data_IF_445528778562
#
_entry.id   IF_445528778562
#
_cell.length_a   1.000
_cell.length_b   1.000
_cell.length_c   1.000
_cell.angle_alpha   90.00
_cell.angle_beta   90.00
_cell.angle_gamma   90.00
#
_symmetry.space_group_name_H-M   'P 1'
#
loop_
_entity.id
_entity.type
_entity.pdbx_description
1 polymer ?
#
# COMPACT_ATOMS: atom_id res chain seq x y z
N UNK A 1 6.33 -0.16 -6.53
CA UNK A 1 7.26 -0.14 -8.25
C UNK A 1 8.47 -0.89 -8.03
N UNK A 2 9.33 -1.04 -7.17
CA UNK A 2 10.52 -1.92 -7.24
C UNK A 2 10.12 -3.25 -7.22
N UNK A 3 9.25 -3.36 -5.81
CA UNK A 3 8.58 -4.68 -5.74
C UNK A 3 7.73 -5.38 -6.50
N UNK A 4 7.19 -4.35 -7.16
CA UNK A 4 6.08 -4.60 -8.36
C UNK A 4 7.09 -5.28 -9.41
N UNK A 5 8.19 -4.62 -9.71
CA UNK A 5 8.94 -4.44 -10.66
C UNK A 5 10.06 -5.92 -10.48
N UNK A 6 10.49 -5.82 -9.11
CA UNK A 6 10.73 -7.04 -8.96
C UNK A 6 10.18 -8.31 -9.03
N UNK A 7 8.91 -8.44 -8.57
CA UNK A 7 8.08 -9.61 -8.57
C UNK A 7 7.73 -9.60 -10.44
N UNK A 8 7.11 -8.79 -11.30
CA UNK A 8 7.28 -8.87 -12.57
C UNK A 8 8.67 -9.35 -13.40
N UNK A 9 9.67 -9.36 -12.40
CA UNK A 9 11.03 -9.36 -12.20
C UNK A 9 11.50 -10.84 -12.09
N UNK A 10 10.63 -11.22 -11.20
CA UNK A 10 11.28 -12.81 -9.99
C UNK A 10 9.71 -13.81 -10.49
N UNK A 11 8.92 -13.23 -11.23
CA UNK A 11 7.78 -14.24 -12.35
C UNK A 11 8.19 -15.12 -13.23
N UNK A 12 9.42 -13.94 -13.77
CA UNK A 12 9.89 -14.78 -14.83
C UNK A 12 11.30 -15.45 -14.40
N UNK A 13 11.74 -14.89 -13.75
CA UNK A 13 13.13 -15.56 -12.63
C UNK A 13 13.20 -16.84 -12.34
N UNK A 14 11.60 -17.50 -12.10
CA UNK A 14 12.25 -18.85 -12.08
C UNK A 14 12.58 -19.67 -13.60
N UNK A 15 12.45 -18.97 -14.66
CA UNK A 15 13.14 -19.18 -15.53
C UNK A 15 14.71 -18.80 -15.82
N UNK A 16 14.90 -17.60 -15.09
CA UNK A 16 16.04 -16.62 -15.24
C UNK A 16 17.02 -17.18 -14.24
N UNK A 17 16.89 -17.41 -13.20
CA UNK A 17 17.09 -18.62 -11.64
C UNK A 17 18.12 -19.81 -12.41
N UNK A 18 17.51 -20.39 -13.68
CA UNK A 18 18.18 -21.43 -14.81
C UNK A 18 19.29 -20.50 -15.29
N UNK A 19 19.34 -19.45 -15.28
CA UNK A 19 20.65 -18.26 -16.36
C UNK A 19 21.28 -17.62 -15.70
N UNK A 20 22.01 -17.81 -14.43
CA UNK A 20 22.82 -17.16 -13.64
C UNK A 20 23.62 -16.10 -13.97
N UNK A 21 23.85 -15.91 -15.13
CA UNK A 21 24.70 -14.94 -16.37
C UNK A 21 23.98 -13.86 -16.59
N UNK A 22 22.69 -14.25 -16.39
CA UNK A 22 21.52 -12.52 -16.47
C UNK A 22 21.47 -11.82 -15.35
N UNK A 23 21.70 -12.47 -14.12
CA UNK A 23 21.74 -11.67 -13.10
C UNK A 23 22.84 -10.89 -13.09
N UNK A 24 23.65 -11.67 -12.95
CA UNK A 24 25.11 -10.75 -12.90
C UNK A 24 25.19 -9.03 -13.46
N UNK A 25 25.08 -9.35 -14.68
CA UNK A 25 24.75 -7.55 -15.77
C UNK A 25 23.85 -6.71 -14.95
N UNK A 26 22.50 -7.58 -14.72
CA UNK A 26 21.36 -6.50 -14.18
C UNK A 26 21.93 -6.27 -12.43
N UNK A 27 22.80 -7.17 -11.80
CA UNK A 27 23.02 -6.48 -10.35
C UNK A 27 24.50 -5.36 -10.26
N UNK A 28 25.19 -5.42 -11.96
CA UNK A 28 26.31 -4.69 -11.83
C UNK A 28 25.84 -3.33 -12.18
N UNK A 29 24.59 -3.60 -13.15
CA UNK A 29 24.20 -2.00 -13.68
C UNK A 29 23.27 -1.42 -12.56
N UNK A 30 22.55 -1.85 -11.39
CA UNK A 30 21.73 -1.75 -10.53
C UNK A 30 22.75 -0.89 -9.27
N UNK A 31 24.00 -1.46 -9.08
CA UNK A 31 25.06 -1.52 -8.08
C UNK A 31 25.65 -0.26 -8.92
N UNK A 32 26.21 0.09 -10.26
CA UNK A 32 26.15 1.18 -10.63
C UNK A 32 25.23 2.29 -10.58
N UNK A 33 24.09 2.19 -10.93
CA UNK A 33 23.27 3.21 -11.21
C UNK A 33 22.92 3.51 -9.30
N UNK A 34 22.72 2.98 -8.64
CA UNK A 34 22.97 3.16 -7.17
C UNK A 34 23.72 4.17 -6.69
N UNK A 35 25.35 3.57 -6.76
CA UNK A 35 26.23 4.78 -6.56
C UNK A 35 26.17 5.87 -7.41
N UNK A 36 25.59 6.11 -8.93
CA UNK A 36 25.82 7.09 -9.63
C UNK A 36 24.97 8.40 -8.94
N UNK A 37 23.53 8.09 -8.71
CA UNK A 37 22.62 8.22 -7.50
C UNK A 37 22.91 8.72 -6.15
N UNK A 38 24.15 8.24 -5.44
CA UNK A 38 24.76 8.31 -4.48
C UNK A 38 26.22 9.72 -4.69
N UNK A 39 26.28 9.59 -5.69
CA UNK A 39 27.60 10.71 -5.80
C UNK A 39 27.40 12.09 -5.37
N UNK A 40 26.25 12.55 -5.60
CA UNK A 40 26.35 14.32 -4.77
C UNK A 40 26.32 14.15 -3.44
N UNK A 41 25.56 13.27 -2.96
CA UNK A 41 25.57 12.76 -1.64
C UNK A 41 27.06 12.72 -1.28
N UNK A 42 27.77 11.91 -1.87
CA UNK A 42 29.32 11.78 -1.06
C UNK A 42 30.20 12.99 -1.54
N UNK A 43 30.25 13.73 -3.04
CA UNK A 43 31.01 14.63 -3.14
C UNK A 43 30.89 15.31 -1.65
N UNK A 44 29.80 15.83 -1.19
CA UNK A 44 29.47 16.76 -0.37
C UNK A 44 29.78 16.40 1.04
N UNK A 45 29.62 14.90 1.15
CA UNK A 45 30.04 14.44 2.84
C UNK A 45 31.99 14.67 2.28
N UNK A 46 32.25 14.44 1.30
CA UNK A 46 34.28 14.79 1.06
C UNK A 46 34.09 16.63 1.35
N UNK A 47 33.69 17.16 0.93
CA UNK A 47 34.19 18.64 1.35
C UNK A 47 33.83 18.34 2.79
N UNK A 48 33.56 17.76 3.60
CA UNK A 48 33.34 17.81 5.32
C UNK A 48 34.12 16.81 5.69
N UNK A 49 34.61 15.57 5.25
CA UNK A 49 35.27 14.87 6.08
C UNK A 49 36.55 13.73 4.41
N UNK A 50 37.82 13.53 4.86
CA UNK A 50 38.35 13.10 4.12
C UNK A 50 37.79 11.52 4.15
N UNK A 51 36.61 11.14 3.52
CA UNK A 51 35.52 9.97 3.07
C UNK A 51 36.50 8.79 2.16
N UNK A 52 37.06 8.05 2.13
CA UNK A 52 37.53 7.06 1.12
C UNK A 52 36.67 6.58 0.36
N UNK A 53 36.09 6.35 -0.56
CA UNK A 53 35.13 5.82 -1.60
C UNK A 53 34.89 4.51 -1.36
N UNK A 54 35.85 3.78 -0.94
CA UNK A 54 35.02 2.24 -0.69
C UNK A 54 34.46 2.85 0.49
N UNK A 55 34.47 3.13 1.60
CA UNK A 55 34.24 3.20 3.06
C UNK A 55 32.44 3.69 2.42
N UNK A 56 32.16 4.65 2.02
CA UNK A 56 31.13 5.19 1.42
C UNK A 56 30.25 4.08 0.48
N UNK A 57 30.74 3.52 -0.46
CA UNK A 57 30.44 2.08 -0.93
C UNK A 57 29.99 1.17 -0.07
N UNK A 58 30.34 0.83 0.82
CA UNK A 58 29.95 -0.08 1.77
C UNK A 58 28.67 0.06 2.58
N UNK A 59 28.66 1.46 3.01
CA UNK A 59 27.43 2.13 3.91
C UNK A 59 26.35 2.35 2.92
N UNK A 60 26.62 3.03 1.53
CA UNK A 60 26.09 3.26 0.64
C UNK A 60 25.21 1.64 0.10
N UNK A 61 25.86 0.58 -0.43
CA UNK A 61 25.56 -0.10 -1.28
C UNK A 61 25.04 -1.75 -0.10
N UNK A 62 25.48 -2.14 1.36
CA UNK A 62 25.43 -2.95 1.83
C UNK A 62 23.79 -3.37 2.30
N UNK A 63 23.26 -2.05 2.46
CA UNK A 63 21.99 -2.19 3.20
C UNK A 63 21.20 -2.46 1.99
N UNK A 64 20.76 -2.05 0.84
CA UNK A 64 20.69 -2.28 -0.60
C UNK A 64 20.45 -4.01 -0.99
N UNK A 65 21.64 -4.43 -0.46
CA UNK A 65 22.30 -5.83 -0.75
C UNK A 65 21.26 -6.50 0.48
N UNK A 66 20.89 -6.13 1.41
CA UNK A 66 19.88 -6.59 2.52
C UNK A 66 18.73 -7.69 2.75
N UNK A 67 17.98 -6.16 1.37
CA UNK A 67 16.70 -7.06 1.35
C UNK A 67 16.98 -8.24 0.36
N UNK A 68 17.73 -8.19 -0.54
CA UNK A 68 17.66 -9.28 -1.79
C UNK A 68 18.00 -10.34 -0.78
N UNK A 69 19.28 -10.12 0.21
CA UNK A 69 19.97 -11.38 0.44
C UNK A 69 18.60 -11.87 1.79
N UNK A 70 17.71 -11.16 2.24
CA UNK A 70 16.71 -11.33 3.23
C UNK A 70 15.73 -12.39 2.82
N UNK A 71 15.41 -12.49 1.49
CA UNK A 71 14.92 -13.55 0.65
C UNK A 71 15.73 -14.59 0.48
N UNK A 72 17.13 -14.59 0.62
CA UNK A 72 17.87 -16.23 0.20
C UNK A 72 17.92 -17.09 1.86
N UNK A 73 17.44 -16.48 2.30
CA UNK A 73 17.48 -16.81 3.96
C UNK A 73 16.68 -17.80 4.88
N UNK A 74 17.06 -18.66 4.81
CA UNK A 74 15.73 -20.05 5.90
C UNK A 74 15.69 -19.24 7.54
N UNK A 75 17.19 -18.44 8.16
CA UNK A 75 16.82 -18.31 9.26
C UNK A 75 15.77 -17.08 9.47
N UNK A 76 14.90 -17.41 10.21
CA UNK A 76 13.52 -16.35 10.68
C UNK A 76 13.84 -14.64 11.37
N UNK A 77 15.21 -14.95 11.95
CA UNK A 77 14.88 -13.95 12.83
C UNK A 77 16.32 -12.86 12.33
N UNK A 78 17.62 -13.52 11.19
CA UNK A 78 18.40 -12.79 10.35
C UNK A 78 17.71 -12.28 9.16
N UNK A 79 16.72 -13.12 8.28
CA UNK A 79 15.66 -12.85 7.19
C UNK A 79 15.20 -11.35 7.62
N UNK A 80 14.34 -11.44 8.76
CA UNK A 80 13.21 -10.20 9.36
C UNK A 80 14.39 -9.41 9.94
N UNK A 81 15.32 -9.04 9.97
CA UNK A 81 16.50 -8.13 10.90
C UNK A 81 17.13 -7.81 9.05
N UNK A 82 17.56 -8.55 7.70
CA UNK A 82 17.96 -7.89 6.85
C UNK A 82 16.91 -7.12 5.95
N UNK A 83 15.61 -7.72 5.98
CA UNK A 83 14.79 -7.20 5.27
C UNK A 83 13.97 -5.78 5.90
N UNK A 84 14.29 -5.68 7.18
CA UNK A 84 13.68 -4.20 7.46
C UNK A 84 14.86 -3.25 7.56
N UNK A 85 15.95 -3.52 7.91
CA UNK A 85 17.43 -2.79 7.15
C UNK A 85 17.31 -2.62 5.53
N UNK A 86 17.26 -3.36 4.78
CA UNK A 86 16.80 -2.86 3.69
C UNK A 86 15.76 -2.31 3.08
N UNK A 87 14.48 -2.37 3.39
CA UNK A 87 13.27 -1.57 3.49
C UNK A 87 13.49 -0.41 3.83
N UNK A 88 14.08 0.24 5.25
CA UNK A 88 14.16 1.30 5.63
C UNK A 88 15.44 2.15 5.18
N UNK A 89 16.23 1.17 4.50
CA UNK A 89 17.22 1.64 3.84
C UNK A 89 16.86 2.59 2.09
N UNK A 90 15.96 1.49 1.35
CA UNK A 90 14.89 2.05 0.39
C UNK A 90 14.23 3.47 1.11
N UNK A 91 13.99 3.56 1.61
CA UNK A 91 13.20 5.07 1.89
C UNK A 91 14.27 6.00 2.24
N UNK A 92 15.07 6.24 3.07
CA UNK A 92 16.23 6.69 3.20
C UNK A 92 16.85 7.28 1.65
N UNK A 93 17.23 5.97 0.76
CA UNK A 93 17.83 6.37 -0.24
C UNK A 93 16.87 7.36 -1.05
N UNK A 94 15.78 7.23 -1.51
CA UNK A 94 14.93 7.86 -2.36
C UNK A 94 14.71 9.29 -1.72
N UNK A 95 14.69 9.51 -0.51
CA UNK A 95 14.49 11.16 0.05
C UNK A 95 15.78 11.62 -0.39
N UNK A 96 16.71 11.07 0.20
CA UNK A 96 18.19 11.43 0.54
C UNK A 96 19.24 11.89 -1.01
N UNK A 97 18.44 10.71 -2.07
CA UNK A 97 19.15 11.12 -3.58
C UNK A 97 18.14 12.44 -4.24
N UNK A 98 17.14 12.13 -3.75
CA UNK A 98 15.78 13.43 -4.52
C UNK A 98 16.57 14.86 -4.27
N UNK A 99 16.75 14.78 -2.58
CA UNK A 99 17.12 16.15 -1.96
C UNK A 99 18.59 16.52 -2.66
N UNK A 100 19.45 15.55 -2.78
CA UNK A 100 21.17 15.90 -3.01
C UNK A 100 20.78 16.13 -4.56
N UNK A 101 20.44 15.53 -5.42
CA UNK A 101 20.02 15.57 -7.11
C UNK A 101 19.48 16.82 -6.78
N UNK A 102 18.38 17.02 -6.23
CA UNK A 102 17.71 18.67 -6.71
C UNK A 102 19.02 20.14 -6.22
N UNK A 103 19.58 19.95 -4.94
CA UNK A 103 20.69 20.56 -4.75
C UNK A 103 21.69 20.89 -5.77
N UNK A 104 21.88 19.62 -6.66
CA UNK A 104 23.35 19.67 -7.09
C UNK A 104 22.87 20.01 -8.75
N UNK A 105 21.57 20.05 -9.28
CA UNK A 105 21.14 20.50 -10.31
C UNK A 105 20.62 22.05 -9.95
N UNK A 106 20.66 23.03 -8.84
CA UNK A 106 20.50 23.94 -8.54
C UNK A 106 21.62 24.67 -8.82
N UNK A 107 22.79 23.84 -7.96
CA UNK A 107 24.06 24.44 -8.10
C UNK A 107 24.73 24.65 -9.68
N UNK A 108 24.11 23.56 -10.34
CA UNK A 108 24.88 23.29 -11.88
C UNK A 108 24.03 24.85 -12.69
N UNK A 109 22.69 24.91 -12.54
CA UNK A 109 21.99 25.68 -13.11
C UNK A 109 22.83 27.43 -12.56
N UNK A 110 23.36 27.73 -11.44
CA UNK A 110 23.70 28.34 -11.54
C UNK A 110 25.07 29.20 -11.77
N UNK A 111 25.85 27.39 -11.77
CA UNK A 111 27.12 28.00 -12.83
C UNK A 111 27.07 28.23 -14.16
N UNK A 112 25.99 27.21 -14.71
CA UNK A 112 25.40 27.76 -15.77
C UNK A 112 24.93 29.24 -16.41
N UNK A 113 24.42 29.62 -15.35
CA UNK A 113 24.47 31.64 -15.71
C UNK A 113 25.30 32.28 -15.59
N UNK A 114 27.25 31.27 -15.27
CA UNK A 114 27.97 32.03 -15.65
C UNK A 114 28.76 32.45 -13.81
N UNK A 115 27.22 32.12 -13.04
CA UNK A 115 28.23 32.72 -11.40
C UNK A 115 28.99 31.18 -11.05
N UNK A 116 30.54 31.89 -10.21
CA UNK A 116 31.50 30.98 -9.26
C UNK A 116 30.04 30.34 -8.24
N UNK A 117 30.28 28.71 -8.00
CA UNK A 117 30.09 28.39 -7.12
C UNK A 117 31.23 27.76 -6.36
N UNK A 118 31.65 28.57 -5.12
CA UNK A 118 32.86 28.34 -3.98
C UNK A 118 32.18 27.07 -3.37
N UNK A 119 32.98 26.36 -2.42
CA UNK A 119 33.14 24.79 -2.15
C UNK A 119 31.98 25.59 -0.53
N UNK A 120 31.86 26.62 -0.02
CA UNK A 120 31.05 27.45 1.01
C UNK A 120 29.38 27.06 0.50
N UNK A 121 29.13 27.74 -0.84
CA UNK A 121 28.15 27.36 -1.81
C UNK A 121 27.66 25.97 -1.50
N UNK A 122 28.20 25.17 -1.91
CA UNK A 122 28.17 23.58 -2.29
C UNK A 122 27.51 22.75 -0.64
N UNK A 123 28.36 23.70 0.31
CA UNK A 123 28.56 23.10 2.05
C UNK A 123 27.08 23.65 2.46
N UNK A 124 26.75 24.70 2.27
CA UNK A 124 25.77 24.97 2.77
C UNK A 124 24.28 24.17 1.81
N UNK A 125 24.57 24.68 0.39
CA UNK A 125 23.24 23.29 -0.47
C UNK A 125 23.14 22.03 -0.24
N UNK A 126 24.17 21.57 0.85
CA UNK A 126 24.54 19.96 1.29
C UNK A 126 23.18 20.61 2.49
N UNK A 127 23.56 20.97 3.34
CA UNK A 127 22.82 21.32 4.33
C UNK A 127 21.43 21.45 4.41
N UNK A 128 20.96 22.03 3.86
CA UNK A 128 19.97 22.66 3.10
C UNK A 128 19.05 20.98 2.57
N UNK A 129 19.86 20.43 1.83
CA UNK A 129 19.21 19.03 0.77
C UNK A 129 18.87 18.12 2.19
N UNK A 130 19.91 18.04 3.13
CA UNK A 130 20.12 17.42 4.28
C UNK A 130 18.63 17.53 5.03
N UNK A 131 18.32 18.95 5.41
CA UNK A 131 17.21 19.71 6.31
C UNK A 131 15.88 18.76 5.37
N UNK A 132 16.13 19.30 4.21
CA UNK A 132 14.73 19.08 3.11
C UNK A 132 14.26 17.27 3.19
N UNK A 133 15.32 16.66 3.41
CA UNK A 133 15.71 14.91 3.45
C UNK A 133 14.71 14.40 4.57
N UNK A 134 15.58 14.90 5.83
CA UNK A 134 14.79 15.16 7.17
C UNK A 134 13.62 15.54 7.54
N UNK A 135 13.02 16.80 6.85
CA UNK A 135 11.79 17.14 7.22
C UNK A 135 10.60 16.16 6.51
N UNK A 136 11.24 16.09 5.36
CA UNK A 136 10.25 14.96 4.38
C UNK A 136 10.07 13.67 4.89
N UNK A 137 11.36 12.92 5.45
CA UNK A 137 11.10 11.24 6.08
C UNK A 137 10.84 11.62 7.07
N UNK A 138 10.91 12.29 8.19
CA UNK A 138 10.54 12.56 9.56
C UNK A 138 8.67 12.63 9.50
N UNK A 139 8.53 13.74 8.29
CA UNK A 139 7.00 13.73 8.49
C UNK A 139 6.49 12.69 7.88
N UNK A 140 6.77 11.87 6.71
CA UNK A 140 6.16 10.76 6.49
C UNK A 140 6.52 9.63 7.29
N UNK A 141 7.11 9.87 8.11
CA UNK A 141 7.34 8.42 8.99
C UNK A 141 6.03 8.77 10.25
N UNK A 142 6.11 10.13 11.11
CA UNK A 142 5.24 10.30 11.71
C UNK A 142 3.98 10.46 10.18
N UNK A 143 3.30 10.65 9.58
CA UNK A 143 2.28 10.46 8.93
C UNK A 143 1.96 8.98 8.31
N UNK A 144 2.53 7.86 8.22
CA UNK A 144 2.42 6.82 8.09
C UNK A 144 1.67 5.74 9.52
N UNK A 145 2.62 6.25 10.95
CA UNK A 145 1.76 6.44 12.53
C UNK A 145 0.90 6.83 12.16
N UNK A 146 0.39 8.06 11.85
CA UNK A 146 -0.84 8.34 12.13
C UNK A 146 -2.08 7.95 11.01
N UNK A 147 -3.77 7.26 12.02
CA UNK A 147 -4.57 6.79 11.12
C UNK A 147 -5.59 7.54 11.31
N UNK A 148 -5.83 8.57 10.41
CA UNK A 148 -7.08 9.27 9.52
C UNK A 148 -8.16 8.42 9.48
N UNK A 149 -9.23 8.86 9.66
CA UNK A 149 -10.77 8.65 9.24
C UNK A 149 -11.42 9.65 8.36
N UNK A 150 -11.02 9.05 6.93
CA UNK A 150 -11.69 9.81 5.63
C UNK A 150 -13.29 9.68 5.75
N UNK A 151 -14.54 10.99 5.05
CA UNK A 151 -15.82 9.85 5.54
C UNK A 151 -16.21 10.86 3.80
N UNK A 152 -16.99 9.37 3.29
CA UNK A 152 -17.61 9.55 2.21
C UNK A 152 -19.09 9.02 2.01
N UNK A 153 -20.10 10.13 1.36
CA UNK A 153 -21.70 10.09 1.72
C UNK A 153 -21.68 9.75 0.34
N UNK A 154 -22.54 8.47 0.35
CA UNK A 154 -23.06 7.77 -0.67
C UNK A 154 -24.62 7.26 -0.96
N UNK A 155 -25.30 7.65 -1.43
CA UNK A 155 -26.62 7.54 -1.95
C UNK A 155 -26.69 6.12 -2.52
N UNK A 156 -27.38 5.50 -2.10
CA UNK A 156 -27.98 3.75 -2.64
C UNK A 156 -29.45 3.80 -2.15
N UNK A 157 -30.06 2.80 -3.35
CA UNK A 157 -31.44 2.32 -2.91
C UNK A 157 -31.74 1.68 -1.92
N UNK A 158 -31.09 1.89 -0.36
CA UNK A 158 -31.31 1.35 0.83
C UNK A 158 -32.61 1.87 1.90
N UNK A 159 -32.95 1.03 2.59
CA UNK A 159 -34.00 1.73 3.23
C UNK A 159 -33.77 2.43 4.99
N UNK A 160 -32.65 2.36 4.84
CA UNK A 160 -31.64 3.03 6.38
C UNK A 160 -30.45 3.27 6.13
N UNK A 161 -30.20 4.36 6.58
CA UNK A 161 -28.80 5.03 6.81
C UNK A 161 -27.59 3.58 7.76
N UNK A 162 -26.33 3.52 6.91
CA UNK A 162 -25.82 2.52 7.01
C UNK A 162 -24.50 3.28 7.69
N UNK A 163 -23.45 3.04 8.25
CA UNK A 163 -22.39 3.20 8.63
C UNK A 163 -21.14 2.37 8.12
N UNK A 164 -20.54 2.01 7.23
CA UNK A 164 -19.22 1.25 7.31
C UNK A 164 -18.16 1.86 7.05
N UNK A 165 -17.57 0.74 7.84
CA UNK A 165 -15.55 1.36 7.73
C UNK A 165 -15.27 0.12 6.79
N UNK A 166 -14.57 1.26 5.47
CA UNK A 166 -13.44 0.66 4.74
C UNK A 166 -11.90 0.69 5.34
N UNK A 167 -11.56 -0.65 5.53
CA UNK A 167 -10.16 -0.76 5.44
C UNK A 167 -9.47 -1.47 4.47
N UNK A 168 -8.04 -1.44 4.37
CA UNK A 168 -7.43 -2.18 3.41
C UNK A 168 -5.91 -2.40 4.05
N UNK A 169 -5.17 -3.13 3.18
CA UNK A 169 -3.63 -2.96 2.93
C UNK A 169 -3.07 -2.88 4.41
N UNK A 170 -3.46 -3.52 4.72
CA UNK A 170 -3.14 -3.82 6.45
C UNK A 170 -1.37 -3.71 6.36
N UNK A 171 -1.18 -5.13 5.88
CA UNK A 171 0.28 -5.34 5.71
C UNK A 171 0.70 -5.85 6.91
N UNK A 172 0.32 -6.93 7.35
CA UNK A 172 0.73 -7.42 8.79
C UNK A 172 1.89 -8.58 8.62
N UNK A 173 2.82 -7.66 9.25
CA UNK A 173 4.26 -8.61 8.71
C UNK A 173 5.79 -8.03 9.64
N UNK A 174 6.55 -7.93 8.46
CA UNK A 174 7.51 -7.08 9.42
C UNK A 174 7.39 -5.67 9.91
N UNK A 175 6.85 -4.93 9.42
CA UNK A 175 7.07 -3.50 10.01
C UNK A 175 5.69 -3.32 10.76
N UNK A 176 4.42 -3.59 9.96
CA UNK A 176 2.79 -3.55 10.73
C UNK A 176 2.97 -4.37 12.02
N UNK A 177 3.31 -4.13 12.76
CA UNK A 177 3.42 -4.98 14.40
C UNK A 177 2.32 -4.18 14.80
N UNK A 178 2.43 -5.23 16.03
CA UNK A 178 1.51 -5.53 17.31
C UNK A 178 1.07 -4.07 17.88
N UNK A 179 2.07 -2.48 17.57
CA UNK A 179 1.52 -1.12 17.72
C UNK A 179 0.18 -0.85 16.71
N UNK A 180 0.53 -0.95 15.68
CA UNK A 180 -0.22 -0.68 14.18
C UNK A 180 -1.54 -0.70 14.20
N UNK A 181 -2.01 -2.06 14.60
CA UNK A 181 -3.26 -2.69 14.43
C UNK A 181 -4.17 -2.24 15.33
N UNK A 182 -4.01 -1.84 16.49
CA UNK A 182 -4.36 -1.72 17.59
C UNK A 182 -5.16 -0.28 17.65
N UNK A 183 -4.06 1.03 16.72
CA UNK A 183 -4.74 1.84 16.29
C UNK A 183 -5.49 2.75 15.53
N UNK A 184 -5.70 1.82 13.95
CA UNK A 184 -6.39 1.23 13.45
C UNK A 184 -7.65 0.71 14.13
N UNK A 185 -8.00 -0.33 14.95
CA UNK A 185 -9.15 -0.78 15.26
C UNK A 185 -9.84 0.31 16.27
N UNK A 186 -9.09 0.94 17.49
CA UNK A 186 -9.82 2.21 18.17
C UNK A 186 -10.10 2.86 17.17
N UNK A 187 -9.71 3.61 15.67
CA UNK A 187 -9.80 4.57 14.99
C UNK A 187 -11.05 4.16 14.48
N UNK A 188 -11.13 3.03 14.36
CA UNK A 188 -12.63 1.95 13.66
C UNK A 188 -13.85 2.13 14.85
N UNK A 189 -13.17 1.84 16.08
CA UNK A 189 -14.58 1.47 16.92
C UNK A 189 -15.21 3.03 17.21
N UNK A 190 -14.01 4.06 17.10
CA UNK A 190 -14.66 5.38 17.48
C UNK A 190 -15.92 5.76 15.82
N UNK A 191 -16.35 5.24 15.48
CA UNK A 191 -16.52 6.03 14.24
C UNK A 191 -18.15 5.06 14.62
N UNK A 192 -18.06 3.96 15.19
CA UNK A 192 -19.23 2.87 15.20
C UNK A 192 -20.07 2.29 14.51
N UNK A 193 -19.71 1.60 13.69
CA UNK A 193 -19.73 1.12 12.05
C UNK A 193 -21.07 -0.04 12.29
N UNK A 194 -21.37 -0.05 11.50
CA UNK A 194 -22.95 -1.14 11.39
C UNK A 194 -21.94 -2.11 10.49
N UNK A 195 -20.99 -1.64 10.05
CA UNK A 195 -19.94 -3.37 9.30
C UNK A 195 -18.74 -2.74 8.87
N UNK A 196 -17.85 -3.35 9.32
CA UNK A 196 -16.30 -3.23 8.48
C UNK A 196 -16.28 -3.94 7.20
N UNK A 197 -15.54 -3.45 6.31
CA UNK A 197 -15.09 -3.84 4.87
C UNK A 197 -13.50 -3.88 5.19
N UNK A 198 -12.80 -5.08 4.85
CA UNK A 198 -11.51 -5.18 4.98
C UNK A 198 -11.47 -6.21 3.50
N UNK A 199 -10.88 -4.86 2.68
CA UNK A 199 -10.54 -5.30 1.14
C UNK A 199 -8.84 -5.51 0.69
N UNK A 200 -8.86 -6.77 1.33
CA UNK A 200 -7.87 -7.31 1.27
C UNK A 200 -5.78 -6.79 1.80
N UNK A 201 -5.16 -7.49 1.01
CA UNK A 201 -3.71 -6.98 1.58
C UNK A 201 -4.07 -7.15 2.97
N UNK A 202 -3.94 -8.24 3.60
CA UNK A 202 -3.82 -8.26 4.79
C UNK A 202 -2.85 -8.68 5.95
N UNK A 203 -1.73 -9.63 4.75
CA UNK A 203 -0.76 -9.77 4.93
C UNK A 203 0.10 -9.45 4.16
N UNK A 204 1.71 -8.46 4.69
CA UNK A 204 2.77 -8.22 3.50
C UNK A 204 3.59 -9.79 3.19
N UNK A 205 3.65 -10.51 4.11
CA UNK A 205 4.29 -11.97 3.52
C UNK A 205 3.66 -13.20 4.09
N UNK A 206 4.81 -14.29 4.84
CA UNK A 206 3.98 -15.32 5.11
C UNK A 206 4.03 -15.36 6.82
N UNK A 207 2.82 -16.28 6.87
CA UNK A 207 1.85 -16.05 8.53
C UNK A 207 3.48 -16.37 9.15
N UNK A 208 4.42 -17.00 9.14
CA UNK A 208 5.90 -17.02 10.33
C UNK A 208 6.34 -15.89 9.99
N UNK A 209 6.17 -15.18 9.13
CA UNK A 209 6.79 -13.31 9.38
C UNK A 209 5.98 -12.56 10.25
N UNK A 210 4.98 -12.99 10.72
CA UNK A 210 3.94 -12.01 11.42
C UNK A 210 4.32 -12.41 13.09
N UNK A 211 4.89 -11.06 13.72
CA UNK A 211 5.33 -11.05 14.77
C UNK A 211 4.00 -10.89 15.86
N UNK A 212 4.35 -11.59 16.97
CA UNK A 212 3.12 -11.69 17.99
C UNK A 212 1.58 -12.12 17.42
N UNK A 213 1.31 -12.82 16.87
CA UNK A 213 0.42 -13.32 15.70
C UNK A 213 -0.50 -12.87 17.03
N UNK A 214 -0.92 -13.41 18.05
CA UNK A 214 -1.58 -13.84 19.01
C UNK A 214 -2.35 -12.15 19.59
N UNK A 215 -1.26 -10.75 19.66
CA UNK A 215 -1.45 -9.48 19.54
C UNK A 215 -2.61 -9.08 18.60
N UNK A 216 -2.26 -9.21 16.95
CA UNK A 216 -3.13 -9.12 16.39
C UNK A 216 -4.13 -10.13 16.21
N UNK A 217 -4.35 -11.36 16.43
CA UNK A 217 -5.53 -12.25 16.63
C UNK A 217 -6.36 -11.38 17.72
N UNK A 218 -6.07 -11.07 18.88
CA UNK A 218 -6.82 -10.14 19.95
C UNK A 218 -7.41 -9.08 19.31
N UNK A 219 -6.77 -8.06 18.34
CA UNK A 219 -6.83 -6.72 18.27
C UNK A 219 -8.44 -6.93 17.26
N UNK A 220 -7.98 -7.67 16.07
CA UNK A 220 -9.35 -8.32 14.90
C UNK A 220 -10.18 -9.02 15.63
N UNK A 221 -10.39 -10.06 16.23
CA UNK A 221 -11.41 -11.06 17.21
C UNK A 221 -11.81 -9.75 18.02
N UNK A 222 -11.19 -8.68 19.04
CA UNK A 222 -11.92 -7.72 19.56
C UNK A 222 -12.59 -6.67 18.77
N UNK A 223 -12.44 -6.52 17.32
CA UNK A 223 -13.50 -5.65 16.41
C UNK A 223 -14.11 -6.67 15.96
N UNK A 224 -14.34 -7.80 15.57
CA UNK A 224 -15.04 -8.37 15.16
C UNK A 224 -16.13 -9.24 16.11
N UNK A 225 -15.92 -9.27 17.19
CA UNK A 225 -16.86 -9.61 18.45
C UNK A 225 -17.62 -8.71 18.42
N UNK A 226 -18.10 -7.72 17.63
CA UNK A 226 -18.64 -6.10 18.46
C UNK A 226 -19.61 -5.86 17.12
N UNK A 227 -18.89 -5.99 16.04
CA UNK A 227 -19.30 -5.42 14.50
C UNK A 227 -19.05 -6.58 13.34
N UNK A 228 -19.82 -7.04 12.51
CA UNK A 228 -19.50 -7.88 11.60
C UNK A 228 -17.97 -7.66 10.63
N UNK A 229 -17.50 -8.31 10.24
CA UNK A 229 -16.49 -7.51 9.26
C UNK A 229 -16.48 -8.61 8.29
N UNK A 230 -16.68 -8.35 6.77
CA UNK A 230 -16.46 -8.67 5.71
C UNK A 230 -15.28 -8.45 5.21
N UNK A 231 -14.64 -9.51 4.46
CA UNK A 231 -12.90 -9.39 3.91
C UNK A 231 -12.92 -10.05 2.33
N UNK A 232 -11.96 -9.46 1.47
CA UNK A 232 -11.33 -10.02 0.61
C UNK A 232 -10.49 -10.33 0.83
N UNK A 233 -9.63 -11.13 -0.59
CA UNK A 233 -8.07 -11.78 -0.03
C UNK A 233 -7.48 -10.08 -1.18
N UNK A 234 -6.46 -10.17 -0.95
CA UNK A 234 -5.24 -9.16 -2.11
C UNK A 234 -4.22 -9.98 -2.53
N UNK A 235 -3.55 -9.13 -3.61
CA UNK A 235 -2.19 -9.48 -4.46
C UNK A 235 -1.16 -10.34 -3.34
N UNK A 236 -1.05 -9.89 -2.06
CA UNK A 236 0.04 -10.10 -1.14
C UNK A 236 -0.29 -11.55 -0.40
N UNK A 237 -1.84 -11.51 -0.07
CA UNK A 237 -2.23 -12.61 0.33
C UNK A 237 -1.56 -14.05 -0.42
N UNK A 238 -1.89 -13.46 -1.84
CA UNK A 238 -1.45 -14.54 -2.63
C UNK A 238 -0.09 -15.02 -2.84
N UNK A 239 1.06 -13.91 -2.77
CA UNK A 239 2.55 -14.33 -2.70
C UNK A 239 2.63 -15.08 -2.01
N UNK A 240 2.48 -16.06 -0.48
CA UNK A 240 2.77 -16.76 0.04
C UNK A 240 1.39 -17.70 0.93
N UNK A 241 1.34 -18.74 -0.14
CA UNK A 241 0.03 -19.32 0.29
C UNK A 241 0.62 -20.37 1.44
N UNK A 242 -0.52 -19.92 2.57
CA UNK A 242 -0.48 -20.79 3.75
C UNK A 242 -1.31 -20.90 4.32
N UNK A 243 -2.54 -21.86 4.31
CA UNK A 243 -3.71 -22.17 4.62
C UNK A 243 -3.79 -21.73 6.32
N UNK A 244 -2.58 -21.33 7.12
CA UNK A 244 -2.36 -20.73 8.20
C UNK A 244 -3.17 -19.17 8.52
N UNK A 245 -3.04 -18.28 7.26
CA UNK A 245 -3.53 -17.02 6.81
C UNK A 245 -5.22 -17.49 6.90
N UNK A 246 -5.52 -17.95 6.29
CA UNK A 246 -7.19 -18.12 6.14
C UNK A 246 -7.59 -18.70 7.40
N UNK A 247 -7.19 -19.50 8.46
CA UNK A 247 -7.14 -20.14 9.60
C UNK A 247 -7.55 -19.02 10.33
N UNK A 248 -6.00 -18.46 10.34
CA UNK A 248 -5.81 -16.66 11.17
C UNK A 248 -6.94 -15.79 10.75
N UNK A 249 -7.62 -15.49 9.74
CA UNK A 249 -8.68 -14.72 9.14
C UNK A 249 -10.01 -15.21 9.99
N UNK A 250 -10.38 -16.14 9.25
CA UNK A 250 -11.47 -16.81 10.43
C UNK A 250 -11.62 -17.16 11.47
N UNK A 251 -10.55 -17.39 12.51
CA UNK A 251 -10.57 -18.10 13.51
C UNK A 251 -10.06 -16.15 14.55
N UNK A 252 -10.70 -15.22 13.72
CA UNK A 252 -10.77 -13.57 14.03
C UNK A 252 -12.16 -13.89 14.19
N UNK A 253 -13.07 -14.15 13.46
CA UNK A 253 -14.34 -14.17 13.34
C UNK A 253 -14.88 -13.02 12.04
N UNK A 254 -13.70 -12.85 11.15
CA UNK A 254 -14.22 -12.34 10.17
C UNK A 254 -14.25 -13.17 8.94
N UNK A 255 -15.60 -12.76 8.19
CA UNK A 255 -15.72 -13.32 6.74
C UNK A 255 -15.13 -13.19 6.24
N UNK A 256 -14.33 -13.79 5.57
CA UNK A 256 -13.56 -13.84 4.14
C UNK A 256 -14.45 -14.50 3.37
N UNK A 257 -14.64 -14.16 2.29
CA UNK A 257 -15.48 -13.73 1.06
C UNK A 257 -14.20 -13.82 -0.36
N UNK A 258 -14.32 -15.26 -1.12
CA UNK A 258 -13.91 -15.44 -2.19
C UNK A 258 -14.71 -15.78 -3.39
N UNK A 259 -14.88 -14.79 -3.98
CA UNK A 259 -16.05 -15.26 -5.50
C UNK A 259 -17.39 -15.14 -4.51
N UNK A 260 -17.52 -15.25 -3.24
CA UNK A 260 -18.85 -15.62 -2.24
C UNK A 260 -19.89 -14.04 -2.19
N UNK A 261 -20.66 -14.04 -1.98
CA UNK A 261 -21.76 -12.76 -1.83
C UNK A 261 -22.66 -13.63 -0.21
N UNK A 262 -22.79 -12.24 0.17
CA UNK A 262 -23.92 -12.76 1.28
C UNK A 262 -24.41 -11.39 1.70
N UNK A 263 -26.20 -11.78 1.92
CA UNK A 263 -27.46 -11.03 2.50
C UNK A 263 -26.57 -10.06 3.76
N UNK A 264 -26.83 -9.04 3.50
CA UNK A 264 -26.59 -8.03 4.99
C UNK A 264 -27.74 -6.56 4.96
N UNK A 265 -28.26 -6.54 5.98
CA UNK A 265 -28.97 -5.44 6.30
C UNK A 265 -29.38 -4.58 5.08
N UNK A 266 -30.19 -5.56 3.73
CA UNK A 266 -30.30 -5.26 3.16
C UNK A 266 -29.93 -4.65 1.71
N UNK A 267 -28.27 -5.00 2.05
CA UNK A 267 -27.27 -4.79 0.74
C UNK A 267 -27.28 -6.26 0.56
N UNK A 268 -26.83 -6.49 -0.99
CA UNK A 268 -26.04 -7.95 -1.15
C UNK A 268 -24.17 -7.39 -1.23
N UNK A 269 -23.41 -7.97 -0.85
CA UNK A 269 -22.18 -7.86 -0.17
C UNK A 269 -21.39 -8.90 -0.93
N UNK A 270 -20.75 -8.72 -2.53
CA UNK A 270 -19.81 -9.74 -2.94
C UNK A 270 -18.55 -9.39 -2.40
N UNK A 271 -17.67 -10.63 -1.88
CA UNK A 271 -16.49 -10.75 -2.50
C UNK A 271 -15.71 -10.93 -2.57
N UNK A 272 -14.51 -10.48 -3.69
CA UNK A 272 -14.00 -11.00 -5.14
C UNK A 272 -12.44 -11.58 -4.53
N UNK A 273 -12.02 -12.55 -5.37
CA UNK A 273 -10.59 -13.20 -5.31
C UNK A 273 -10.43 -11.92 -6.00
N UNK A 274 -9.03 -11.37 -5.91
CA UNK A 274 -7.65 -10.81 -6.42
C UNK A 274 -7.85 -11.11 -7.72
N UNK A 275 -7.66 -9.76 -8.68
CA UNK A 275 -7.26 -9.96 -10.24
C UNK A 275 -6.14 -10.64 -10.40
N UNK A 276 -5.22 -10.86 -9.52
CA UNK A 276 -4.02 -12.31 -9.96
C UNK A 276 -4.09 -13.44 -9.52
N UNK A 277 -5.82 -13.81 -8.97
CA UNK A 277 -5.57 -15.19 -8.34
C UNK A 277 -6.70 -15.84 -9.73
N UNK A 278 -5.51 -16.85 -9.85
CA UNK A 278 -5.94 -17.86 -10.84
C UNK A 278 -7.05 -18.89 -10.51
N UNK A 279 -7.77 -18.73 -9.53
CA UNK A 279 -8.84 -19.30 -8.87
C UNK A 279 -9.94 -18.27 -9.17
N UNK A 280 -9.82 -17.12 -9.45
CA UNK A 280 -10.67 -16.22 -9.19
C UNK A 280 -12.18 -16.56 -10.58
N UNK A 281 -13.20 -16.59 -10.30
CA UNK A 281 -14.11 -16.91 -11.39
C UNK A 281 -14.36 -15.75 -12.10
N UNK A 282 -15.09 -15.50 -13.63
CA UNK A 282 -15.18 -15.20 -14.26
C UNK A 282 -16.95 -14.64 -14.11
N UNK A 283 -17.02 -12.92 -14.51
CA UNK A 283 -18.25 -12.51 -13.92
C UNK A 283 -18.90 -13.08 -14.18
N UNK A 284 -19.72 -13.81 -15.53
CA UNK A 284 -20.97 -14.71 -15.79
C UNK A 284 -20.77 -16.43 -14.72
N UNK A 285 -20.37 -16.64 -13.91
CA UNK A 285 -20.08 -17.38 -13.07
C UNK A 285 -20.60 -16.90 -11.36
N UNK A 286 -20.39 -15.77 -10.98
CA UNK A 286 -20.52 -15.01 -9.87
C UNK A 286 -21.98 -14.28 -9.68
N UNK A 287 -21.60 -13.32 -10.79
CA UNK A 287 -22.70 -12.58 -10.96
C UNK A 287 -24.60 -13.05 -11.30
N UNK A 288 -24.55 -13.77 -12.15
CA UNK A 288 -26.09 -13.84 -12.58
C UNK A 288 -26.62 -15.05 -11.11
N UNK A 289 -26.62 -15.23 -10.21
CA UNK A 289 -26.65 -15.76 -9.45
C UNK A 289 -27.24 -14.27 -8.11
N UNK A 290 -26.95 -13.56 -8.29
CA UNK A 290 -27.31 -12.31 -7.15
C UNK A 290 -28.36 -11.89 -7.54
N UNK A 291 -28.92 -11.71 -6.06
CA UNK A 291 -30.27 -10.81 -6.26
C UNK A 291 -30.22 -9.54 -6.45
N UNK A 292 -30.79 -9.24 -7.35
CA UNK A 292 -31.62 -7.78 -8.03
C UNK A 292 -32.20 -6.99 -7.13
N UNK A 293 -32.93 -7.54 -5.94
CA UNK A 293 -33.86 -6.45 -5.20
C UNK A 293 -33.27 -5.93 -3.88
N UNK A 294 -31.77 -6.03 -4.47
CA UNK A 294 -31.02 -5.05 -3.17
C UNK A 294 -29.90 -4.50 -3.74
N UNK A 295 -29.15 -3.26 -3.49
CA UNK A 295 -27.80 -2.82 -4.01
C UNK A 295 -26.71 -3.97 -3.62
N UNK A 296 -25.97 -3.99 -4.75
CA UNK A 296 -24.98 -4.59 -4.69
C UNK A 296 -23.32 -4.01 -4.42
N UNK A 297 -22.80 -4.26 -3.02
CA UNK A 297 -21.82 -3.99 -2.99
C UNK A 297 -20.52 -4.57 -3.01
N UNK A 298 -19.43 -4.50 -4.24
CA UNK A 298 -18.64 -5.18 -4.32
C UNK A 298 -16.73 -4.96 -3.72
N UNK A 299 -16.57 -6.00 -2.84
CA UNK A 299 -15.44 -5.54 -2.22
C UNK A 299 -14.14 -6.21 -2.92
N UNK A 300 -13.83 -5.54 -3.82
CA UNK A 300 -12.33 -6.11 -4.74
C UNK A 300 -11.30 -5.31 -4.10
N UNK A 301 -10.13 -5.86 -4.11
CA UNK A 301 -8.93 -5.68 -3.63
C UNK A 301 -8.59 -4.52 -4.90
N UNK A 302 -8.32 -4.98 -6.20
CA UNK A 302 -7.54 -4.55 -7.12
C UNK A 302 -8.57 -3.50 -7.77
N UNK A 303 -8.34 -2.24 -7.88
CA UNK A 303 -9.59 -0.96 -8.53
C UNK A 303 -9.83 -1.34 -9.84
N UNK A 304 -8.22 -2.08 -10.68
CA UNK A 304 -8.73 -1.92 -12.21
C UNK A 304 -10.00 -2.94 -12.63
N UNK A 305 -10.70 -3.77 -11.86
CA UNK A 305 -11.68 -4.22 -11.84
C UNK A 305 -13.37 -3.79 -11.41
N UNK A 306 -12.83 -2.42 -11.39
CA UNK A 306 -14.23 -1.60 -11.23
C UNK A 306 -15.61 -2.11 -12.10
N UNK A 307 -14.99 -1.30 -13.58
CA UNK A 307 -15.67 -1.31 -14.46
C UNK A 307 -16.28 -2.37 -14.97
N UNK A 308 -15.81 -3.73 -14.68
CA UNK A 308 -16.43 -4.74 -14.78
C UNK A 308 -17.80 -5.09 -14.08
N UNK A 309 -17.00 -4.62 -12.38
CA UNK A 309 -18.27 -4.96 -11.52
C UNK A 309 -19.36 -3.73 -11.49
N UNK A 310 -19.59 -2.55 -11.97
CA UNK A 310 -20.43 -1.75 -12.69
C UNK A 310 -20.97 -2.05 -14.16
N UNK A 311 -20.63 -3.08 -14.64
CA UNK A 311 -21.02 -3.22 -15.79
C UNK A 311 -22.23 -4.43 -15.53
N UNK A 312 -22.18 -5.24 -14.37
CA UNK A 312 -22.62 -6.31 -13.69
C UNK A 312 -23.75 -5.77 -12.71
N UNK A 313 -23.78 -4.33 -12.75
CA UNK A 313 -24.99 -3.97 -12.03
C UNK A 313 -24.59 -3.49 -10.64
N UNK A 314 -23.64 -3.73 -9.83
CA UNK A 314 -22.89 -3.27 -8.55
C UNK A 314 -23.12 -1.26 -8.53
N UNK A 315 -23.63 -0.97 -7.42
CA UNK A 315 -23.87 0.44 -6.86
C UNK A 315 -22.64 0.99 -6.45
N UNK A 316 -21.92 -0.29 -5.80
CA UNK A 316 -20.69 0.42 -4.76
C UNK A 316 -19.40 -0.67 -4.96
N UNK A 317 -18.48 -0.25 -5.08
CA UNK A 317 -17.45 -1.27 -5.91
C UNK A 317 -15.94 -0.74 -4.10
N UNK A 318 -15.67 -0.68 -3.73
CA UNK A 318 -14.70 -0.33 -2.85
C UNK A 318 -13.34 -1.41 -3.04
N UNK A 319 -11.99 -0.66 -2.91
CA UNK A 319 -10.59 -1.21 -3.34
C UNK A 319 -9.63 -0.87 -2.32
N UNK A 320 -8.48 -1.44 -2.54
CA UNK A 320 -7.45 -0.77 -1.33
C UNK A 320 -6.00 -0.88 -3.11
N UNK A 321 -5.23 -1.61 -2.89
CA UNK A 321 -4.02 -2.00 -3.80
C UNK A 321 -2.95 -0.86 -3.23
N UNK A 322 -3.61 0.38 -4.11
CA UNK A 322 -2.67 1.26 -4.95
C UNK A 322 -1.81 1.93 -3.74
N UNK A 323 -2.34 2.12 -2.57
CA UNK A 323 -1.65 3.23 -1.18
C UNK A 323 -1.97 4.33 -1.95
N UNK A 324 -2.46 4.57 -2.58
CA UNK A 324 -2.58 5.69 -3.74
C UNK A 324 -1.23 6.68 -3.94
N UNK A 325 -0.16 5.42 -4.44
CA UNK A 325 0.54 5.92 -4.60
C UNK A 325 1.66 5.85 -3.10
N UNK A 326 1.69 5.64 -2.05
CA UNK A 326 2.73 5.67 -0.93
C UNK A 326 3.55 7.01 -1.01
N UNK A 327 4.37 6.90 -1.42
CA UNK A 327 4.88 8.14 -1.70
C UNK A 327 5.38 8.90 -2.09
N UNK A 328 5.32 10.05 -2.33
CA UNK A 328 6.17 10.84 -3.55
C UNK A 328 7.70 10.96 -3.88
N UNK A 329 7.55 10.84 -5.32
CA UNK A 329 6.41 11.07 -6.60
C UNK A 329 5.95 10.06 -6.90
N UNK A 330 6.14 9.00 -6.72
CA UNK A 330 5.23 7.40 -6.85
C UNK A 330 3.47 7.95 -6.61
N UNK A 331 2.81 8.35 -6.13
CA UNK A 331 1.76 9.09 -6.05
C UNK A 331 1.34 9.85 -7.53
N UNK A 332 2.19 10.60 -7.87
CA UNK A 332 1.89 11.50 -9.23
C UNK A 332 2.23 10.12 -10.30
N UNK A 333 3.09 10.15 -10.58
CA UNK A 333 3.53 8.53 -11.34
C UNK A 333 2.31 7.70 -11.37
N UNK A 334 1.87 6.91 -10.26
CA UNK A 334 0.63 6.09 -10.29
C UNK A 334 -0.39 6.98 -11.14
N UNK A 335 -0.52 8.35 -10.49
CA UNK A 335 -2.12 8.99 -11.40
C UNK A 335 -1.93 9.20 -12.57
N UNK A 336 -0.63 9.26 -13.74
CA UNK A 336 -0.27 9.46 -14.76
C UNK A 336 -0.37 8.22 -15.49
N UNK A 337 -0.09 7.06 -14.65
CA UNK A 337 -0.07 6.26 -15.88
C UNK A 337 -1.25 4.70 -15.61
N UNK A 338 -1.80 5.13 -14.22
CA UNK A 338 -3.08 4.17 -14.47
C UNK A 338 -4.22 4.44 -14.66
N UNK A 339 -4.73 3.05 -15.61
CA UNK A 339 -6.10 3.69 -16.12
C UNK A 339 -7.23 3.53 -16.01
N UNK A 340 -7.28 3.38 -14.10
CA UNK A 340 -7.99 3.61 -13.58
C UNK A 340 -7.71 4.65 -12.38
N UNK A 341 -8.71 4.61 -11.70
CA UNK A 341 -8.78 5.72 -10.25
C UNK A 341 -7.92 4.87 -8.99
N UNK A 342 -6.52 5.57 -8.79
CA UNK A 342 -5.98 4.45 -7.67
C UNK A 342 -6.12 5.23 -6.27
N UNK A 343 -6.85 6.02 -5.90
CA UNK A 343 -7.40 6.80 -4.82
C UNK A 343 -8.64 7.78 -4.80
N UNK A 344 -9.23 7.76 -4.07
CA UNK A 344 -10.58 8.77 -3.47
C UNK A 344 -11.93 8.15 -4.05
N UNK A 345 -13.10 9.07 -4.12
CA UNK A 345 -14.37 8.61 -4.65
C UNK A 345 -14.88 8.87 -5.69
N UNK A 346 -14.92 8.39 -7.02
CA UNK A 346 -16.04 8.40 -8.44
C UNK A 346 -16.89 8.10 -8.31
N UNK A 347 -17.48 8.73 -8.75
CA UNK A 347 -19.45 8.67 -9.63
C UNK A 347 -19.54 8.37 -10.71
N UNK A 348 -20.37 8.36 -11.24
CA UNK A 348 -20.40 7.94 -12.28
C UNK A 348 -22.07 7.46 -12.90
N UNK A 349 -22.97 8.22 -13.51
CA UNK A 349 -24.43 7.31 -13.35
C UNK A 349 -24.91 6.76 -12.02
N UNK A 350 -24.76 7.12 -10.68
CA UNK A 350 -25.18 6.53 -9.72
C UNK A 350 -24.72 5.83 -9.14
N UNK A 351 -23.18 5.18 -9.56
CA UNK A 351 -22.31 3.78 -8.99
C UNK A 351 -21.70 4.55 -8.69
N UNK A 352 -20.73 4.10 -7.47
CA UNK A 352 -20.44 4.47 -6.99
C UNK A 352 -18.30 3.48 -6.82
N UNK A 353 -17.17 4.12 -7.14
CA UNK A 353 -16.10 3.44 -6.67
C UNK A 353 -15.16 4.43 -5.42
N UNK A 354 -15.28 3.51 -4.25
CA UNK A 354 -14.39 4.06 -3.14
C UNK A 354 -13.18 3.59 -3.23
N UNK A 355 -11.78 3.88 -3.81
CA UNK A 355 -10.45 3.38 -3.61
C UNK A 355 -9.14 4.12 -2.04
N UNK A 356 -9.40 3.24 -1.04
CA UNK A 356 -8.84 3.98 -0.02
C UNK A 356 -7.34 3.87 -0.14
N UNK A 357 -6.40 4.35 0.32
CA UNK A 357 -4.89 4.67 0.76
C UNK A 357 -4.07 3.65 1.28
N UNK A 358 -5.12 2.70 2.16
CA UNK A 358 -4.96 2.19 3.25
C UNK A 358 -4.83 2.11 4.51
N UNK A 359 -5.01 1.77 5.88
CA UNK A 359 -4.62 1.59 7.01
C UNK A 359 -3.35 1.14 7.87
N UNK A 360 -2.61 0.47 7.13
CA UNK A 360 -1.38 -0.34 7.01
C UNK A 360 -0.11 0.82 6.11
N UNK A 361 0.90 0.24 5.90
CA UNK A 361 2.26 0.23 4.54
C UNK A 361 2.50 -0.69 3.92
N UNK A 362 2.96 -0.63 2.74
CA UNK A 362 3.99 -1.35 2.74
C UNK A 362 5.09 -1.43 2.40
N UNK A 363 6.19 -1.87 2.72
CA UNK A 363 7.82 -1.81 3.42
C UNK A 363 7.66 -0.60 4.16
N UNK A 364 8.78 0.24 4.24
CA UNK A 364 9.09 1.11 5.40
C UNK A 364 8.01 1.80 5.83
N UNK A 365 7.46 1.73 7.43
CA UNK A 365 6.63 3.14 7.45
C UNK A 365 7.09 4.56 6.86
N UNK A 366 6.56 4.80 5.91
CA UNK A 366 6.64 5.95 5.25
C UNK A 366 5.44 5.94 4.37
N UNK A 367 4.60 7.73 4.25
CA UNK A 367 4.14 8.09 3.81
C UNK A 367 4.18 9.44 3.36
N UNK A 368 4.71 9.92 1.81
CA UNK A 368 4.72 11.28 1.82
C UNK A 368 3.84 11.44 0.84
N UNK A 369 2.80 12.74 1.40
CA UNK A 369 1.48 13.42 0.06
C UNK A 369 0.33 12.13 -0.15
N UNK A 370 0.43 11.58 0.73
CA UNK A 370 -0.50 10.61 1.28
C UNK A 370 -1.15 9.74 2.52
N UNK A 371 -2.10 9.75 2.68
CA UNK A 371 -1.92 9.52 4.53
C UNK A 371 -2.51 8.06 4.33
N UNK A 372 -1.51 7.66 5.74
CA UNK A 372 -2.85 6.46 6.48
C UNK A 372 -4.28 6.64 6.63
N UNK A 373 -5.22 5.83 6.28
CA UNK A 373 -6.53 5.97 6.55
C UNK A 373 -7.56 4.30 6.70
N UNK A 374 -8.74 5.18 6.94
CA UNK A 374 -9.91 4.18 7.37
C UNK A 374 -10.91 5.35 6.93
N UNK A 375 -11.81 4.43 5.63
CA UNK A 375 -12.81 5.58 5.24
C UNK A 375 -14.12 5.25 5.57
N UNK A 376 -14.66 6.19 6.30
CA UNK A 376 -16.11 5.99 6.45
C UNK A 376 -17.31 6.07 5.80
N UNK A 377 -17.66 4.86 5.47
CA UNK A 377 -19.00 4.91 4.40
C UNK A 377 -19.99 5.41 5.06
N UNK A 378 -20.85 6.50 4.69
CA UNK A 378 -22.48 6.98 4.70
C UNK A 378 -23.34 6.78 3.91
N UNK A 379 -23.68 5.49 4.01
CA UNK A 379 -24.72 4.92 3.12
C UNK A 379 -26.55 5.57 3.32
N UNK A 380 -26.55 6.28 2.85
CA UNK A 380 -28.16 7.25 2.84
C UNK A 380 -29.00 6.64 2.06
N UNK A 381 -30.20 6.70 2.06
CA UNK A 381 -31.28 6.15 1.26
C UNK A 381 -31.24 7.21 -0.18
N UNK A 382 -31.58 6.97 -1.09
CA UNK A 382 -31.63 7.38 -2.09
C UNK A 382 -33.25 8.74 -1.77
N UNK A 383 -33.46 9.51 -1.67
CA UNK A 383 -34.42 10.87 -1.50
C UNK A 383 -35.81 10.31 -2.64
N UNK A 384 -36.90 9.48 -2.43
CA UNK A 384 -37.39 9.44 -3.48
C UNK A 384 -38.30 10.76 -3.78
N UNK A 385 -38.13 11.69 -4.84
CA UNK A 385 -38.53 12.77 -5.14
C UNK A 385 -40.15 12.06 -4.88
N UNK A 386 -41.01 13.01 -4.05
CA UNK A 386 -42.56 13.03 -3.53
C UNK A 386 -43.40 12.78 -5.41
N UNK A 387 -44.22 11.56 -5.29
CA UNK A 387 -44.89 11.01 -6.35
C UNK A 387 -45.64 12.74 -6.45
N UNK A 388 -45.49 13.69 -7.25
CA UNK A 388 -46.70 14.75 -7.69
C UNK A 388 -47.98 13.90 -8.06
N UNK A 389 -48.79 13.57 -7.25
CA UNK A 389 -50.05 13.35 -7.69
C UNK A 389 -51.01 13.71 -8.36
N UNK A 390 -50.69 13.43 -9.75
CA UNK A 390 -51.98 14.80 -10.64
C UNK A 390 -52.91 14.30 -10.20
#
# INVERSE_FOLDING_TARGET
MLRVLMFAILRPMKNIFGQPWLLIPALLIMTALLWALGLPFFRWLRLLFPLPAWLFALIWLAPALSLTLSYLLSDRRLRSWLHRVGECWFGLFLYLTMSFLLAAAVLRLIQISGAKVSDLWRIRAGWLALAAFALCYIGGVINALHVRVKRVTIHLPIRRSLRLVLMSDLHLGFFSGPHMLPRIVKAIAEQEPDAVLLAGDIFDMGYEDLRRPELHRQALAGLSCHTPVFACGGNHDLLFPDLRKDAFIRGCGIRLLEDESVSWQGLTILGRRDAMDERRLPPQQVYPGLSKDRPLLVLDHNPRTYREAWEQGAELVVSGHSHGGQTFPGNLLQRALMPYPIYGHRQEGGRHLVVTSGAGFWGPPLRVGVNNEVVLLQLEPVLQKPVERE
#
